data_IF_951438879667
#
_entry.id   IF_951438879667
#
_cell.length_a   1.000
_cell.length_b   1.000
_cell.length_c   1.000
_cell.angle_alpha   90.00
_cell.angle_beta   90.00
_cell.angle_gamma   90.00
#
_symmetry.space_group_name_H-M   'P 1'
#
loop_
_entity.id
_entity.type
_entity.pdbx_description
1 polymer ?
#
# COMPACT_ATOMS: atom_id res chain seq x y z
N UNK A 1 10.04 -2.03 -34.26
CA UNK A 1 9.88 -0.65 -33.28
C UNK A 1 8.32 -0.28 -33.03
N UNK A 2 7.85 -0.76 -31.84
CA UNK A 2 6.75 -0.15 -30.87
C UNK A 2 7.38 0.93 -29.68
N UNK A 3 6.33 1.70 -29.76
CA UNK A 3 6.69 3.16 -28.93
C UNK A 3 6.34 2.51 -26.77
N UNK A 4 7.54 2.28 -26.20
CA UNK A 4 6.77 2.02 -25.02
C UNK A 4 7.70 3.64 -24.05
N UNK A 5 7.33 4.92 -24.87
CA UNK A 5 7.97 5.80 -24.05
C UNK A 5 6.82 6.61 -23.40
N UNK A 6 5.39 6.01 -23.92
CA UNK A 6 4.83 6.78 -23.15
C UNK A 6 4.25 6.22 -21.53
N UNK A 7 4.25 5.38 -21.08
CA UNK A 7 4.25 4.68 -19.36
C UNK A 7 5.30 5.49 -18.55
N UNK A 8 6.43 5.03 -19.38
CA UNK A 8 7.35 5.71 -17.72
C UNK A 8 7.66 6.50 -17.24
N UNK A 9 6.98 7.86 -18.57
CA UNK A 9 6.94 9.61 -17.82
C UNK A 9 6.19 10.07 -16.85
N UNK A 10 5.17 9.19 -16.55
CA UNK A 10 3.93 9.41 -15.40
C UNK A 10 4.51 9.14 -14.39
N UNK A 11 5.02 7.86 -14.46
CA UNK A 11 5.18 7.13 -13.15
C UNK A 11 6.35 8.15 -12.34
N UNK A 12 7.18 8.49 -12.71
CA UNK A 12 8.15 9.71 -12.12
C UNK A 12 7.89 10.87 -11.59
N UNK A 13 7.08 11.68 -11.97
CA UNK A 13 6.47 12.97 -11.78
C UNK A 13 5.24 12.27 -10.50
N UNK A 14 4.47 11.68 -10.65
CA UNK A 14 3.54 10.83 -9.17
C UNK A 14 4.41 10.76 -8.54
N UNK A 15 5.79 10.13 -8.29
CA UNK A 15 6.34 9.85 -7.13
C UNK A 15 6.92 11.08 -6.48
N UNK A 16 7.57 12.17 -7.74
CA UNK A 16 8.03 13.60 -7.17
C UNK A 16 6.55 14.07 -6.25
N UNK A 17 5.70 14.30 -6.57
CA UNK A 17 4.33 14.90 -5.97
C UNK A 17 4.62 13.98 -4.67
N UNK A 18 4.65 12.58 -4.56
CA UNK A 18 4.53 11.99 -3.39
C UNK A 18 5.58 12.22 -2.26
N UNK A 19 6.64 12.77 -2.97
CA UNK A 19 8.04 12.96 -2.08
C UNK A 19 7.82 14.01 -1.33
N UNK A 20 7.57 14.94 -2.21
CA UNK A 20 7.08 16.54 -1.91
C UNK A 20 5.70 16.65 -0.93
N UNK A 21 4.62 15.80 -0.66
CA UNK A 21 3.73 16.24 0.27
C UNK A 21 4.27 15.47 1.88
N UNK A 22 4.99 14.69 1.33
CA UNK A 22 5.20 13.90 2.51
C UNK A 22 6.38 14.37 3.15
N UNK A 23 7.42 15.17 2.23
CA UNK A 23 8.45 16.30 2.74
C UNK A 23 7.62 17.54 3.08
N UNK A 24 6.61 17.86 3.05
CA UNK A 24 5.65 19.15 3.79
C UNK A 24 5.04 19.11 4.81
N UNK A 25 4.59 17.46 5.46
CA UNK A 25 3.87 16.99 6.40
C UNK A 25 5.25 17.11 7.67
N UNK A 26 6.61 16.60 6.92
CA UNK A 26 7.81 16.73 7.66
C UNK A 26 8.73 17.74 7.84
N UNK A 27 8.00 18.88 7.37
CA UNK A 27 8.36 20.29 7.48
C UNK A 27 9.71 20.34 7.08
N UNK A 28 9.81 19.44 5.86
CA UNK A 28 11.38 19.41 5.43
C UNK A 28 12.71 18.94 5.84
N UNK A 29 11.90 18.76 7.17
CA UNK A 29 13.00 18.51 7.68
C UNK A 29 13.88 16.68 6.95
N UNK A 30 15.58 16.87 7.06
CA UNK A 30 16.56 16.38 6.09
C UNK A 30 16.40 14.92 7.39
N UNK A 31 16.39 15.27 8.20
CA UNK A 31 16.42 14.07 9.71
C UNK A 31 15.29 13.47 10.41
N UNK A 32 13.95 13.07 9.74
CA UNK A 32 12.91 13.47 10.39
C UNK A 32 13.05 11.32 11.61
N UNK A 33 12.47 11.31 12.41
CA UNK A 33 11.62 10.43 12.93
C UNK A 33 11.08 9.53 12.13
N UNK A 34 11.06 8.20 13.06
CA UNK A 34 10.54 7.13 12.07
C UNK A 34 9.01 7.48 12.34
N UNK A 35 8.49 8.26 13.48
CA UNK A 35 7.01 8.52 14.23
C UNK A 35 6.95 9.38 13.39
N UNK A 36 7.35 10.56 12.81
CA UNK A 36 6.94 11.59 12.24
C UNK A 36 7.00 10.79 10.41
N UNK A 37 7.72 10.14 9.99
CA UNK A 37 7.39 9.58 8.62
C UNK A 37 6.10 8.84 8.91
N UNK A 38 5.60 7.90 9.57
CA UNK A 38 4.28 7.16 9.96
C UNK A 38 3.40 8.03 10.03
N UNK A 39 3.45 9.24 11.03
CA UNK A 39 2.16 10.22 10.97
C UNK A 39 2.47 11.07 9.75
N UNK A 40 3.34 11.31 8.79
CA UNK A 40 3.02 12.12 7.45
C UNK A 40 2.62 11.12 6.68
N UNK A 41 2.38 9.67 6.34
CA UNK A 41 1.42 8.87 5.84
C UNK A 41 0.01 8.82 6.00
N UNK A 42 -0.46 9.45 7.31
CA UNK A 42 -1.90 10.01 7.47
C UNK A 42 -2.58 8.28 7.29
N UNK A 43 -1.91 7.05 7.56
CA UNK A 43 -2.60 5.78 7.49
C UNK A 43 -2.07 5.25 8.62
N UNK A 44 -3.02 4.29 9.43
CA UNK A 44 -2.67 3.30 11.01
C UNK A 44 -2.59 1.86 10.03
N UNK A 45 -1.32 1.41 10.20
CA UNK A 45 -0.79 0.66 9.71
C UNK A 45 -0.53 -0.18 11.09
N UNK A 46 -1.01 -1.40 11.23
CA UNK A 46 -0.73 -2.37 12.24
C UNK A 46 -0.73 -3.84 11.94
N UNK A 47 0.54 -4.41 12.88
CA UNK A 47 1.02 -5.93 12.50
C UNK A 47 -0.42 -6.96 12.92
N UNK A 48 -0.57 -7.57 12.12
CA UNK A 48 -1.66 -9.00 12.02
C UNK A 48 -0.91 -9.77 12.87
N UNK A 49 -1.29 -10.42 14.30
CA UNK A 49 -0.93 -11.55 14.50
C UNK A 49 -0.63 -12.93 13.74
N UNK A 50 -0.02 -13.63 13.76
CA UNK A 50 0.08 -14.80 12.83
C UNK A 50 -0.78 -16.19 13.69
N UNK A 51 -1.55 -15.68 14.83
CA UNK A 51 -2.62 -16.59 15.58
C UNK A 51 -4.28 -16.00 14.89
N UNK A 52 -4.24 -14.72 14.54
CA UNK A 52 -4.96 -14.30 13.97
C UNK A 52 -6.33 -14.89 12.88
N UNK A 53 -7.53 -14.93 12.80
CA UNK A 53 -8.73 -15.26 11.93
C UNK A 53 -8.10 -14.47 10.34
N UNK A 54 -7.95 -13.39 10.63
CA UNK A 54 -7.85 -12.85 9.49
C UNK A 54 -5.98 -13.06 9.23
N UNK A 55 -5.35 -12.55 9.77
CA UNK A 55 -3.64 -13.39 8.86
C UNK A 55 -3.84 -14.35 8.00
N UNK A 56 -4.86 -15.64 8.60
CA UNK A 56 -5.16 -16.95 7.93
C UNK A 56 -6.23 -16.91 7.24
N UNK A 57 -7.45 -16.05 6.94
CA UNK A 57 -7.58 -15.71 5.69
C UNK A 57 -6.68 -15.06 4.70
N UNK A 58 -5.91 -13.70 4.62
CA UNK A 58 -5.19 -13.78 3.63
C UNK A 58 -4.12 -14.49 2.86
N UNK A 59 -3.41 -15.31 4.15
CA UNK A 59 -3.01 -16.42 3.67
C UNK A 59 -3.44 -17.50 2.67
N UNK A 60 -4.39 -17.60 2.92
CA UNK A 60 -5.33 -18.75 2.13
C UNK A 60 -5.67 -18.47 1.10
N UNK A 61 -6.17 -16.66 0.96
CA UNK A 61 -5.81 -16.42 -0.71
C UNK A 61 -4.80 -16.12 -1.28
N UNK A 62 -3.79 -16.16 -0.54
CA UNK A 62 -2.88 -16.35 -1.24
C UNK A 62 -2.33 -17.86 -1.61
N UNK A 63 -2.33 -18.71 -1.09
CA UNK A 63 -2.59 -20.46 -1.63
C UNK A 63 -3.72 -20.63 -2.55
N UNK A 64 -4.68 -20.16 -2.64
CA UNK A 64 -5.82 -20.98 -3.84
C UNK A 64 -5.33 -19.76 -4.58
N UNK A 65 -4.59 -18.68 -4.88
CA UNK A 65 -4.67 -17.74 -5.79
C UNK A 65 -3.63 -18.10 -6.96
N UNK A 66 -2.94 -19.30 -6.96
CA UNK A 66 -2.33 -20.00 -7.88
C UNK A 66 -2.09 -21.35 -7.62
N UNK A 67 -2.70 -21.61 -9.54
CA UNK A 67 -2.00 -23.24 -9.66
C UNK A 67 -0.73 -23.87 -9.79
N UNK A 68 0.09 -22.92 -8.95
CA UNK A 68 1.41 -23.94 -9.28
C UNK A 68 2.32 -23.03 -7.87
N UNK A 69 3.07 -23.78 -7.43
CA UNK A 69 3.56 -23.36 -6.27
C UNK A 69 4.94 -21.85 -6.46
N UNK A 70 3.88 -20.69 -5.62
CA UNK A 70 4.80 -19.63 -5.53
C UNK A 70 5.64 -19.86 -4.78
N UNK A 71 7.11 -19.52 -4.82
CA UNK A 71 8.38 -18.94 -3.79
C UNK A 71 8.02 -18.14 -3.00
N UNK A 72 7.01 -17.81 -2.51
CA UNK A 72 6.42 -16.45 -1.84
C UNK A 72 6.65 -17.00 -0.77
N UNK A 73 7.28 -16.51 0.15
CA UNK A 73 6.92 -16.50 2.01
C UNK A 73 6.74 -15.39 2.26
N UNK A 74 5.62 -15.53 2.90
CA UNK A 74 4.94 -14.19 4.13
C UNK A 74 5.58 -14.09 4.89
N UNK A 75 6.39 -12.75 5.14
CA UNK A 75 7.14 -12.63 6.47
C UNK A 75 6.33 -11.73 7.18
N UNK A 76 5.61 -10.98 6.69
CA UNK A 76 4.90 -10.09 7.69
C UNK A 76 3.45 -9.70 7.06
N UNK A 77 2.22 -9.25 7.77
CA UNK A 77 1.23 -8.80 6.99
C UNK A 77 0.60 -7.72 8.38
N UNK A 78 0.43 -6.63 7.52
CA UNK A 78 -0.33 -5.39 8.23
C UNK A 78 -1.40 -5.04 7.65
N UNK A 79 -2.35 -4.85 8.83
CA UNK A 79 -4.00 -4.47 8.32
C UNK A 79 -3.54 -2.99 8.21
N UNK A 80 -4.02 -2.03 7.36
CA UNK A 80 -4.00 -0.55 6.87
C UNK A 80 -5.33 0.12 7.13
N UNK A 81 -5.55 0.83 7.62
CA UNK A 81 -6.79 1.99 7.68
C UNK A 81 -6.53 3.00 7.19
N UNK A 82 -7.14 4.15 6.26
CA UNK A 82 -7.18 5.13 6.31
C UNK A 82 -8.25 5.70 5.96
N UNK A 83 -8.37 6.85 7.31
CA UNK A 83 -9.85 7.63 7.38
C UNK A 83 -10.62 7.65 6.23
N UNK A 84 -9.88 8.52 5.09
CA UNK A 84 -10.50 9.03 4.12
C UNK A 84 -11.13 8.19 3.10
N UNK A 85 -10.32 6.77 2.86
CA UNK A 85 -11.23 5.57 2.29
C UNK A 85 -12.51 5.08 2.99
N UNK A 86 -12.26 5.03 4.31
CA UNK A 86 -13.86 4.69 4.74
C UNK A 86 -14.79 5.65 4.80
N UNK A 87 -14.54 7.08 4.57
CA UNK A 87 -15.45 7.62 4.86
C UNK A 87 -15.87 7.75 3.08
N UNK A 88 -15.31 7.40 2.21
CA UNK A 88 -16.32 7.64 1.05
C UNK A 88 -16.54 6.08 0.44
N UNK A 89 -16.13 5.03 0.96
CA UNK A 89 -16.53 3.44 0.57
C UNK A 89 -17.65 3.31 0.78
N UNK A 90 -18.42 3.20 -0.46
CA UNK A 90 -19.95 2.39 -0.54
C UNK A 90 -20.07 0.98 -0.48
N UNK A 91 -19.97 0.61 0.52
CA UNK A 91 -20.27 -0.87 1.06
C UNK A 91 -21.13 -1.58 0.24
N UNK A 92 -22.44 -0.59 -0.24
CA UNK A 92 -23.84 -1.54 -0.34
C UNK A 92 -23.80 -1.16 -1.85
N UNK A 93 -23.18 -1.05 -2.69
CA UNK A 93 -22.68 -1.45 -4.66
C UNK A 93 -22.87 -2.92 -4.49
N UNK A 94 -22.76 -3.96 -3.49
CA UNK A 94 -22.31 -5.13 -3.55
C UNK A 94 -21.43 -5.68 -4.42
N UNK A 95 -20.95 -7.14 -4.65
CA UNK A 95 -19.71 -7.84 -5.18
C UNK A 95 -18.72 -7.02 -4.88
N UNK A 96 -18.53 -7.38 -3.35
CA UNK A 96 -17.36 -6.33 -2.26
C UNK A 96 -16.67 -7.68 -1.91
N UNK A 97 -14.93 -7.95 -3.27
CA UNK A 97 -14.03 -8.87 -2.82
C UNK A 97 -12.66 -8.36 -2.46
N UNK A 98 -11.87 -9.14 -1.73
CA UNK A 98 -10.48 -8.94 -1.90
C UNK A 98 -10.00 -9.02 -3.39
N UNK A 99 -9.12 -8.58 -4.06
CA UNK A 99 -8.25 -8.58 -4.71
C UNK A 99 -6.58 -8.18 -4.48
N UNK A 100 -5.70 -9.01 -5.20
CA UNK A 100 -4.67 -8.53 -4.89
C UNK A 100 -3.80 -7.42 -5.83
N UNK A 101 -3.20 -6.51 -5.35
CA UNK A 101 -2.65 -5.33 -5.68
C UNK A 101 -0.99 -5.06 -5.54
N UNK A 102 -0.01 -5.24 -6.31
CA UNK A 102 1.61 -5.30 -6.36
C UNK A 102 2.03 -4.00 -6.90
N UNK A 103 2.89 -3.41 -6.28
CA UNK A 103 3.55 -2.20 -6.69
C UNK A 103 4.87 -2.08 -6.69
N UNK A 104 6.22 -1.45 -6.97
CA UNK A 104 6.87 -0.87 -6.45
C UNK A 104 7.39 -0.60 -5.49
N UNK A 105 8.20 -0.41 -4.10
CA UNK A 105 8.36 -0.04 -3.17
C UNK A 105 8.48 1.63 -3.27
N UNK A 106 9.22 1.86 -4.25
CA UNK A 106 8.95 3.67 -4.26
C UNK A 106 7.80 4.27 -4.17
N UNK A 107 6.59 3.21 -4.67
CA UNK A 107 4.69 3.74 -5.19
C UNK A 107 4.85 3.50 -3.54
N UNK A 108 5.01 2.56 -2.40
CA UNK A 108 4.21 2.73 -1.42
C UNK A 108 4.00 4.14 -0.54
N UNK A 109 4.71 5.17 -0.43
CA UNK A 109 4.61 6.06 -0.20
C UNK A 109 3.55 6.78 -0.33
N UNK A 110 3.08 7.08 -1.79
CA UNK A 110 2.44 7.61 -1.80
C UNK A 110 1.04 6.79 -2.48
N UNK A 111 1.24 5.66 -2.17
CA UNK A 111 -0.27 4.71 -2.08
C UNK A 111 -1.06 5.09 -0.55
N UNK A 112 -0.16 4.86 0.38
CA UNK A 112 0.20 5.33 1.40
C UNK A 112 -0.58 6.75 2.39
N UNK A 113 0.22 7.70 2.08
CA UNK A 113 -0.24 8.96 2.59
C UNK A 113 -0.88 9.44 1.57
N UNK A 114 -1.91 8.98 0.12
CA UNK A 114 -3.16 10.36 -0.38
C UNK A 114 -4.44 8.99 -0.43
#
# INVERSE_FOLDING_TARGET
MADTCGLTRVFDFQLLKDMVAVSEATSWAVRTSVEAKYRALRCHIAPLSTNSAEYNKVKSLLDSSTNRPMNVSVVNIYAIHRAVEESVFNGNLGNNRLLFHASGVKNFVGILSR
#
